data_IF_364013606897
#
_entry.id   IF_364013606897
#
_cell.length_a   1.000
_cell.length_b   1.000
_cell.length_c   1.000
_cell.angle_alpha   90.00
_cell.angle_beta   90.00
_cell.angle_gamma   90.00
#
_symmetry.space_group_name_H-M   'P 1'
#
loop_
_entity.id
_entity.type
_entity.pdbx_description
1 polymer ?
#
# COMPACT_ATOMS: atom_id res chain seq x y z
N UNK A 1 -5.91 6.44 5.01
CA UNK A 1 -5.65 8.14 4.28
C UNK A 1 -5.13 7.35 2.88
N UNK A 2 -6.15 8.22 1.58
CA UNK A 2 -5.52 8.31 -0.06
C UNK A 2 -4.17 8.90 -0.13
N UNK A 3 -3.02 8.59 -0.51
CA UNK A 3 -2.31 9.21 -1.60
C UNK A 3 -1.94 8.76 -2.67
N UNK A 4 -1.26 9.76 -3.53
CA UNK A 4 -1.22 9.53 -4.80
C UNK A 4 0.28 8.99 -4.70
N UNK A 5 0.48 7.76 -5.62
CA UNK A 5 1.45 6.86 -5.91
C UNK A 5 2.69 7.48 -5.93
N UNK A 6 2.66 9.04 -6.83
CA UNK A 6 3.45 9.61 -7.45
C UNK A 6 4.17 10.49 -6.12
N UNK A 7 3.31 10.85 -5.24
CA UNK A 7 3.74 11.48 -3.65
C UNK A 7 4.69 10.51 -3.23
N UNK A 8 4.90 9.08 -2.75
CA UNK A 8 5.28 8.18 -2.48
C UNK A 8 6.57 8.29 -3.04
N UNK A 9 6.69 7.95 -4.29
CA UNK A 9 7.81 7.66 -5.17
C UNK A 9 8.81 8.74 -5.01
N UNK A 10 8.33 10.41 -5.04
CA UNK A 10 9.12 11.18 -4.96
C UNK A 10 9.64 11.19 -3.66
N UNK A 11 8.73 10.24 -2.59
CA UNK A 11 9.91 10.13 -0.87
C UNK A 11 10.22 9.00 -0.81
N UNK A 12 10.71 8.66 -1.99
CA UNK A 12 11.38 7.25 -1.81
C UNK A 12 11.09 6.14 -1.05
N UNK A 13 9.36 6.14 -1.30
CA UNK A 13 9.39 5.09 -0.51
C UNK A 13 9.04 3.52 -1.40
N UNK A 14 9.38 2.74 -0.80
CA UNK A 14 10.40 1.66 -1.58
C UNK A 14 9.15 0.14 -1.22
N UNK A 15 8.28 0.22 -2.41
CA UNK A 15 7.01 -0.68 -2.50
C UNK A 15 7.65 -2.10 -2.43
N UNK A 16 8.90 -2.57 -2.52
CA UNK A 16 9.33 -4.23 -2.35
C UNK A 16 9.34 -4.55 -0.89
N UNK A 17 9.77 -3.43 0.11
CA UNK A 17 9.26 -3.98 1.05
C UNK A 17 7.87 -4.22 2.10
N UNK A 18 7.95 -5.52 2.71
CA UNK A 18 6.61 -5.22 3.06
C UNK A 18 6.76 -6.64 4.29
N UNK A 19 6.17 -6.67 5.29
CA UNK A 19 6.41 -7.94 6.18
C UNK A 19 5.42 -9.00 5.67
N UNK A 20 4.17 -8.61 5.84
CA UNK A 20 3.50 -9.56 5.63
C UNK A 20 2.92 -9.02 4.25
N UNK A 21 2.06 -9.95 3.23
CA UNK A 21 1.34 -9.94 2.05
C UNK A 21 -0.46 -10.53 2.58
N UNK A 22 -1.36 -9.59 2.40
CA UNK A 22 -2.63 -10.43 2.65
C UNK A 22 -3.76 -10.18 1.25
N UNK A 23 -3.75 -11.27 0.61
CA UNK A 23 -5.07 -10.75 -0.36
C UNK A 23 -6.41 -11.76 0.18
N UNK A 24 -6.92 -10.51 -0.24
CA UNK A 24 -8.96 -10.22 0.59
C UNK A 24 -9.71 -11.28 -0.92
N UNK A 25 -10.50 -11.97 -0.17
CA UNK A 25 -11.37 -12.60 -1.17
C UNK A 25 -11.81 -11.98 -2.15
N UNK A 26 -12.16 -10.56 -2.63
CA UNK A 26 -12.31 -9.78 -3.78
C UNK A 26 -10.94 -10.03 -4.78
N UNK A 27 -9.86 -10.56 -4.36
CA UNK A 27 -8.37 -10.90 -5.19
C UNK A 27 -7.69 -9.34 -4.77
N UNK A 28 -7.84 -8.75 -4.01
CA UNK A 28 -7.27 -7.42 -3.54
C UNK A 28 -6.08 -7.85 -2.62
N UNK A 29 -4.77 -7.46 -2.78
CA UNK A 29 -3.40 -7.29 -2.34
C UNK A 29 -3.27 -6.59 -1.49
N UNK A 30 -3.18 -6.52 0.06
CA UNK A 30 -2.79 -5.61 0.77
C UNK A 30 -1.00 -6.25 1.25
N UNK A 31 -0.32 -4.55 1.40
CA UNK A 31 1.01 -5.38 1.34
C UNK A 31 1.09 -4.03 3.26
N UNK A 32 1.36 -5.36 4.41
CA UNK A 32 1.91 -4.48 5.66
C UNK A 32 3.54 -4.79 6.22
N UNK A 33 3.32 -3.12 6.10
CA UNK A 33 4.72 -3.02 7.38
C UNK A 33 4.66 -2.58 8.60
N UNK A 34 4.88 -3.87 9.33
CA UNK A 34 4.16 -3.47 10.98
C UNK A 34 3.03 -3.10 10.92
N UNK A 35 2.69 -1.84 11.35
CA UNK A 35 1.55 -1.66 11.84
C UNK A 35 0.91 -0.90 11.13
N UNK A 36 1.50 -0.56 9.43
CA UNK A 36 1.38 0.35 8.76
C UNK A 36 0.96 -0.74 7.47
N UNK A 37 -0.39 -0.80 6.75
CA UNK A 37 -1.34 -1.63 5.44
C UNK A 37 -1.12 -0.65 4.60
N UNK A 38 -0.92 -0.66 3.19
CA UNK A 38 -1.06 0.03 1.86
C UNK A 38 -1.21 -0.94 0.93
N UNK A 39 -2.17 -0.39 -0.17
CA UNK A 39 -2.85 -1.21 -1.01
C UNK A 39 -2.74 0.06 -2.31
N UNK A 40 -2.59 -0.77 -3.43
CA UNK A 40 -2.30 0.30 -5.15
C UNK A 40 -4.10 0.11 -5.40
N UNK A 41 -4.26 0.88 -6.17
CA UNK A 41 -5.93 1.37 -6.91
C UNK A 41 -5.50 1.22 -7.93
N UNK A 42 -6.33 0.54 -9.19
CA UNK A 42 -5.94 0.81 -10.32
C UNK A 42 -5.84 2.13 -11.29
N UNK A 43 -6.34 3.43 -10.18
CA UNK A 43 -6.51 4.67 -10.64
C UNK A 43 -5.08 5.53 -10.13
N UNK A 44 -4.09 4.76 -9.94
CA UNK A 44 -2.81 5.56 -9.13
C UNK A 44 -2.64 6.07 -7.80
N UNK A 45 -4.03 5.59 -6.88
CA UNK A 45 -4.06 6.23 -5.74
C UNK A 45 -3.45 5.08 -5.05
N UNK A 46 -2.95 5.06 -4.00
CA UNK A 46 -2.49 4.32 -2.91
C UNK A 46 -3.27 3.90 -1.38
N UNK A 47 -3.84 3.48 -0.61
CA UNK A 47 -4.86 3.96 0.58
C UNK A 47 -3.64 3.26 1.46
N UNK A 48 -3.38 4.22 2.23
CA UNK A 48 -3.00 3.54 3.40
C UNK A 48 -3.38 3.84 4.62
N UNK A 49 -3.50 2.12 5.41
CA UNK A 49 -3.93 1.93 6.86
C UNK A 49 -3.40 1.78 7.48
N UNK A 50 -3.44 2.33 8.67
CA UNK A 50 -2.84 2.14 9.85
C UNK A 50 -3.67 1.49 11.42
N UNK A 51 -3.14 0.42 11.69
CA UNK A 51 -3.70 0.09 12.81
C UNK A 51 -2.89 0.39 14.29
#
# INVERSE_FOLDING_TARGET
>A
ITVDRLVLEKKKFTFKYHTHLHINSKGKTYYYVYDLAWMEFSNDEILIIRK
#
